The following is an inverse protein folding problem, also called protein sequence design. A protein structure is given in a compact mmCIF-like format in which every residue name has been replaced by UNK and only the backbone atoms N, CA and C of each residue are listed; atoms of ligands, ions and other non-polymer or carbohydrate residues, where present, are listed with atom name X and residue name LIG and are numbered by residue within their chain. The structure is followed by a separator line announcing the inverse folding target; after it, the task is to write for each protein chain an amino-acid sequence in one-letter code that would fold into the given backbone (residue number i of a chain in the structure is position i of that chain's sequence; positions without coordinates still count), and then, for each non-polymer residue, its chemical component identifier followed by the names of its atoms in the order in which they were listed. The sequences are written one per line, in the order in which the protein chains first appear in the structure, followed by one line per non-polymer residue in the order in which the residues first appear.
data_IF_363473956915
#
_entry.id   IF_363473956915
#
_cell.length_a   1.000
_cell.length_b   1.000
_cell.length_c   1.000
_cell.angle_alpha   90.00
_cell.angle_beta   90.00
_cell.angle_gamma   90.00
#
_symmetry.space_group_name_H-M   'P 1'
#
loop_
_entity.id
_entity.type
_entity.pdbx_description
1 polymer ?
#
# COMPACT_ATOMS: atom_id res chain seq x y z
N UNK A 1 -0.50 9.71 -22.74
CA UNK A 1 -0.30 9.10 -21.36
C UNK A 1 0.06 8.01 -22.21
N UNK A 2 1.43 7.72 -22.11
CA UNK A 2 1.96 6.48 -23.17
C UNK A 2 2.59 5.51 -21.90
N UNK A 3 1.87 4.22 -22.19
CA UNK A 3 2.37 2.97 -21.01
C UNK A 3 3.89 2.52 -21.89
N UNK A 4 4.22 3.08 -23.03
CA UNK A 4 5.63 2.76 -23.58
C UNK A 4 6.95 2.40 -22.86
N UNK A 5 7.58 1.44 -22.29
CA UNK A 5 8.88 1.62 -21.84
C UNK A 5 10.29 1.16 -22.55
N UNK A 6 10.99 1.17 -22.42
CA UNK A 6 12.17 0.82 -22.78
C UNK A 6 12.68 -0.64 -22.90
N UNK A 7 12.75 -1.69 -24.26
CA UNK A 7 12.99 -2.61 -23.60
C UNK A 7 13.45 -3.54 -24.45
N UNK A 8 14.44 -4.58 -24.94
CA UNK A 8 14.96 -4.92 -26.05
C UNK A 8 13.96 -5.85 -26.66
N UNK A 9 13.12 -6.46 -26.23
CA UNK A 9 12.21 -7.34 -26.76
C UNK A 9 11.04 -6.78 -27.02
N UNK A 10 11.10 -7.04 -28.70
CA UNK A 10 10.16 -6.38 -30.04
C UNK A 10 8.42 -7.09 -29.34
N UNK A 11 8.16 -8.04 -28.68
CA UNK A 11 6.92 -7.99 -28.45
C UNK A 11 6.19 -7.43 -27.05
N UNK A 12 7.19 -6.96 -26.20
CA UNK A 12 6.77 -6.39 -25.31
C UNK A 12 6.18 -4.75 -25.91
N UNK A 13 7.29 -4.30 -27.13
CA UNK A 13 6.48 -3.23 -27.51
C UNK A 13 5.48 -3.05 -28.01
N UNK A 14 5.01 -4.05 -29.14
CA UNK A 14 3.69 -3.71 -29.71
C UNK A 14 2.52 -4.43 -28.41
N UNK A 15 3.07 -5.16 -27.08
CA UNK A 15 1.55 -4.91 -26.12
C UNK A 15 1.82 -3.36 -25.14
N UNK A 16 2.50 -2.74 -25.53
CA UNK A 16 2.53 -1.13 -24.56
C UNK A 16 1.86 -0.54 -25.76
N UNK A 17 2.08 -0.95 -27.03
CA UNK A 17 1.33 -0.18 -28.01
C UNK A 17 -0.35 -0.20 -28.20
N UNK A 18 -0.56 -1.78 -27.62
CA UNK A 18 -2.18 -2.32 -27.48
C UNK A 18 -2.39 -1.64 -26.54
N UNK A 19 -2.34 -1.12 -25.48
CA UNK A 19 -2.43 -0.77 -23.99
C UNK A 19 -3.04 0.31 -23.97
N UNK A 20 -2.27 1.15 -25.03
CA UNK A 20 -2.24 2.78 -25.23
C UNK A 20 -3.66 2.90 -26.09
N UNK A 21 -3.31 1.76 -27.55
CA UNK A 21 -4.92 2.17 -28.39
C UNK A 21 -6.07 1.78 -27.17
N UNK A 22 -6.38 0.61 -26.21
CA UNK A 22 -7.76 0.43 -25.88
C UNK A 22 -7.35 1.38 -24.94
N UNK A 23 -6.96 1.93 -24.10
CA UNK A 23 -6.51 3.57 -23.30
C UNK A 23 -7.50 4.23 -23.83
N UNK A 24 -7.54 4.54 -25.03
CA UNK A 24 -7.74 5.34 -26.41
C UNK A 24 -9.71 5.44 -26.64
N UNK A 25 -9.81 3.82 -26.72
CA UNK A 25 -11.11 3.84 -27.68
C UNK A 25 -11.20 3.35 -26.16
N UNK A 26 -11.59 2.67 -24.85
CA UNK A 26 -12.24 2.80 -23.25
C UNK A 26 -12.78 4.25 -23.70
N UNK A 27 -11.43 5.59 -23.73
CA UNK A 27 -12.12 7.00 -23.59
C UNK A 27 -13.09 7.61 -24.28
N UNK A 28 -12.59 7.43 -25.63
CA UNK A 28 -13.68 7.60 -26.44
C UNK A 28 -15.52 6.78 -26.38
N UNK A 29 -15.54 5.81 -25.82
CA UNK A 29 -16.75 5.13 -25.69
C UNK A 29 -16.93 5.49 -24.60
N UNK A 30 -15.93 6.30 -23.31
CA UNK A 30 -16.50 6.37 -22.18
C UNK A 30 -17.18 7.72 -22.44
N UNK A 31 -16.60 8.79 -23.25
CA UNK A 31 -17.53 9.71 -23.42
C UNK A 31 -18.71 10.04 -24.49
N UNK A 32 -18.58 9.08 -25.04
CA UNK A 32 -19.65 8.73 -26.18
C UNK A 32 -20.93 8.49 -25.24
N UNK A 33 -20.89 7.17 -24.12
CA UNK A 33 -21.78 7.20 -22.95
C UNK A 33 -22.04 8.18 -22.29
N UNK A 34 -20.99 9.37 -21.44
CA UNK A 34 -21.34 10.63 -20.85
C UNK A 34 -22.41 11.51 -21.89
N UNK A 35 -22.12 11.68 -23.08
CA UNK A 35 -22.46 12.35 -23.91
C UNK A 35 -24.14 12.23 -24.38
N UNK A 36 -24.55 10.87 -24.14
CA UNK A 36 -25.71 10.35 -24.29
C UNK A 36 -26.52 10.07 -23.19
N UNK A 37 -25.81 10.19 -21.98
CA UNK A 37 -26.49 10.22 -20.86
C UNK A 37 -26.59 11.42 -20.39
N UNK A 38 -26.72 12.64 -20.76
CA UNK A 38 -26.42 13.88 -20.66
C UNK A 38 -25.88 13.97 -18.99
N UNK A 39 -24.52 13.61 -19.09
CA UNK A 39 -23.70 13.85 -17.81
C UNK A 39 -21.91 14.41 -18.77
N UNK A 40 -21.31 14.97 -18.04
CA UNK A 40 -20.00 15.79 -18.76
C UNK A 40 -19.21 14.52 -18.49
N UNK A 41 -18.74 14.51 -19.70
CA UNK A 41 -17.62 13.71 -19.52
C UNK A 41 -15.92 13.95 -19.00
N UNK A 42 -15.73 13.20 -18.12
CA UNK A 42 -14.29 13.09 -17.36
C UNK A 42 -13.10 13.47 -18.29
N UNK A 43 -12.06 14.49 -17.73
CA UNK A 43 -10.93 14.19 -18.91
C UNK A 43 -10.09 13.31 -18.77
N UNK A 44 -9.65 12.68 -20.10
CA UNK A 44 -8.71 11.39 -20.28
C UNK A 44 -7.69 10.87 -19.23
N UNK A 45 -6.64 12.40 -18.92
CA UNK A 45 -6.24 11.70 -17.29
C UNK A 45 -6.75 11.14 -16.65
N UNK A 46 -7.43 11.84 -15.60
CA UNK A 46 -8.27 10.95 -14.42
C UNK A 46 -9.08 10.08 -14.90
N UNK A 47 -9.80 9.93 -16.38
CA UNK A 47 -10.14 8.63 -16.37
C UNK A 47 -9.23 7.44 -16.44
N UNK A 48 -8.08 7.59 -17.38
CA UNK A 48 -7.18 6.51 -17.14
C UNK A 48 -6.54 6.51 -15.66
N UNK A 49 -6.48 7.09 -15.50
CA UNK A 49 -6.21 6.91 -13.49
C UNK A 49 -7.27 5.86 -12.78
N UNK A 50 -8.39 6.46 -12.95
CA UNK A 50 -9.29 5.86 -12.16
C UNK A 50 -9.37 3.89 -12.82
N UNK A 51 -9.61 4.24 -14.05
CA UNK A 51 -9.23 2.94 -14.90
C UNK A 51 -8.08 1.94 -14.40
N UNK A 52 -6.93 2.41 -14.25
CA UNK A 52 -5.96 1.64 -13.34
C UNK A 52 -5.72 1.23 -11.81
N UNK A 53 -6.43 2.02 -11.28
CA UNK A 53 -7.04 1.90 -9.68
C UNK A 53 -8.21 0.81 -9.88
N UNK A 54 -9.23 1.03 -10.52
CA UNK A 54 -10.18 -0.05 -10.40
C UNK A 54 -9.56 -1.35 -11.04
N UNK A 55 -8.59 -1.52 -12.24
CA UNK A 55 -7.98 -2.75 -12.50
C UNK A 55 -7.07 -3.53 -11.26
N UNK A 56 -6.16 -2.17 -10.40
CA UNK A 56 -5.74 -2.91 -9.77
C UNK A 56 -6.23 -3.20 -8.35
N UNK A 57 -7.50 -2.71 -8.01
CA UNK A 57 -8.01 -3.04 -6.93
C UNK A 57 -8.31 -4.47 -6.54
N UNK A 58 -8.80 -5.15 -7.14
CA UNK A 58 -9.12 -7.08 -6.46
C UNK A 58 -7.36 -7.20 -6.53
N UNK A 59 -6.38 -6.96 -6.85
CA UNK A 59 -5.57 -7.12 -6.44
C UNK A 59 -4.45 -6.86 -5.40
N UNK A 60 -5.00 -5.40 -5.06
CA UNK A 60 -4.54 -4.95 -3.64
C UNK A 60 -5.74 -5.16 -2.39
N UNK A 61 -6.77 -5.87 -2.79
CA UNK A 61 -7.27 -6.71 -1.82
C UNK A 61 -6.82 -8.16 -1.57
N UNK A 62 -6.59 -8.70 -2.25
CA UNK A 62 -5.70 -10.00 -2.23
C UNK A 62 -4.40 -9.87 -0.92
N UNK A 63 -3.66 -8.85 -1.74
CA UNK A 63 -2.39 -8.62 -1.60
C UNK A 63 -2.51 -8.07 0.38
N UNK A 64 -3.48 -6.91 0.60
CA UNK A 64 -3.56 -7.32 2.66
C UNK A 64 -3.58 -8.32 2.79
N UNK A 65 -4.24 -8.95 2.58
CA UNK A 65 -4.75 -10.15 3.58
C UNK A 65 -3.73 -10.98 3.49
N UNK A 66 -2.35 -10.95 2.95
CA UNK A 66 -1.03 -11.12 3.07
C UNK A 66 -0.79 -11.42 5.05
N UNK A 67 -0.31 -11.93 5.54
CA UNK A 67 0.41 -11.73 7.08
C UNK A 67 1.42 -11.44 6.77
N UNK A 68 2.39 -12.13 5.93
CA UNK A 68 3.88 -11.50 6.30
C UNK A 68 4.25 -10.09 5.54
N UNK A 69 3.20 -9.25 5.43
CA UNK A 69 3.37 -8.14 4.35
C UNK A 69 3.33 -7.54 5.24
N UNK A 70 4.84 -5.95 4.58
CA UNK A 70 5.17 -5.39 5.31
C UNK A 70 4.59 -4.28 5.88
N UNK A 71 4.27 -3.94 7.36
CA UNK A 71 3.23 -2.93 7.99
C UNK A 71 3.20 -1.71 6.76
N UNK A 72 3.90 -0.85 6.37
CA UNK A 72 4.04 0.43 5.98
C UNK A 72 3.12 0.01 4.39
N UNK A 73 3.81 -0.99 4.08
CA UNK A 73 2.86 -1.48 2.58
C UNK A 73 1.19 -1.54 3.30
N UNK A 74 0.62 -2.11 3.78
CA UNK A 74 -0.38 -3.07 4.37
C UNK A 74 -0.94 -1.84 4.57
N UNK A 75 -0.38 -0.45 5.38
CA UNK A 75 -1.31 1.02 5.94
C UNK A 75 -1.37 1.55 4.41
N UNK A 76 -0.18 1.57 3.31
CA UNK A 76 -0.30 2.11 2.36
C UNK A 76 -2.02 1.49 1.40
N UNK A 77 -1.68 0.11 1.27
CA UNK A 77 -2.81 -0.50 0.56
C UNK A 77 -4.46 -0.31 1.46
N UNK A 78 -4.30 0.12 2.89
CA UNK A 78 -5.68 0.62 3.63
C UNK A 78 -5.79 1.60 3.58
N UNK A 79 -5.14 2.73 2.83
CA UNK A 79 -5.75 3.86 2.69
C UNK A 79 -6.20 4.11 1.16
N UNK A 80 -5.48 3.31 0.00
CA UNK A 80 -5.73 3.39 -1.20
C UNK A 80 -7.48 2.83 -1.12
N UNK A 81 -7.76 1.64 -0.46
CA UNK A 81 -8.76 1.02 -0.61
C UNK A 81 -9.77 1.62 0.73
N UNK A 82 -9.65 2.17 1.43
CA UNK A 82 -10.37 3.32 2.23
C UNK A 82 -11.03 2.15 3.41
N UNK A 83 -10.51 1.32 3.68
CA UNK A 83 -10.38 0.06 4.83
C UNK A 83 -9.74 0.84 5.99
N UNK A 84 -11.19 1.32 6.82
CA UNK A 84 -11.14 1.38 8.59
C UNK A 84 -10.44 0.49 8.97
N UNK A 85 -9.14 0.30 9.28
CA UNK A 85 -8.67 -0.60 10.15
C UNK A 85 -9.13 0.02 11.38
N UNK A 86 -9.69 -1.15 12.28
CA UNK A 86 -9.81 -1.02 13.83
C UNK A 86 -8.95 -1.24 14.69
N UNK A 87 -7.83 -1.61 14.12
CA UNK A 87 -6.65 -2.44 14.64
C UNK A 87 -5.33 -0.87 15.12
N UNK A 88 -6.52 -0.12 15.58
CA UNK A 88 -5.55 0.85 16.65
C UNK A 88 -6.42 1.41 17.69
N UNK A 89 -7.33 0.27 18.37
CA UNK A 89 -7.45 0.67 19.90
C UNK A 89 -6.22 0.09 20.59
N UNK A 90 -6.05 0.95 21.89
CA UNK A 90 -4.87 0.39 22.79
C UNK A 90 -5.50 -0.51 23.43
N UNK A 91 -5.43 -2.05 22.87
CA UNK A 91 -5.68 -3.34 23.29
C UNK A 91 -4.72 -2.99 24.61
N UNK A 92 -5.74 -2.65 25.64
CA UNK A 92 -5.10 -2.79 27.44
C UNK A 92 -4.56 -4.22 27.69
N UNK A 93 -4.86 -5.04 27.34
CA UNK A 93 -4.25 -6.08 27.37
C UNK A 93 -2.85 -6.63 26.93
N UNK A 94 -1.93 -7.17 27.68
CA UNK A 94 -0.55 -7.26 27.94
C UNK A 94 -0.59 -8.13 26.83
N UNK A 95 0.76 -7.93 25.69
CA UNK A 95 0.65 -8.52 24.70
C UNK A 95 1.21 -10.08 24.87
N UNK A 96 0.37 -11.10 24.66
CA UNK A 96 0.17 -12.63 25.04
C UNK A 96 1.95 -12.96 24.43
N UNK A 97 2.22 -12.69 22.83
CA UNK A 97 3.02 -13.09 22.32
C UNK A 97 4.23 -12.19 22.35
N UNK A 98 5.48 -12.70 22.17
CA UNK A 98 7.02 -11.45 22.30
C UNK A 98 6.97 -11.14 20.52
N UNK A 99 7.31 -9.83 20.52
CA UNK A 99 7.49 -8.99 19.59
C UNK A 99 9.02 -8.91 19.12
N UNK A 100 9.57 -8.66 18.17
CA UNK A 100 10.95 -8.18 18.04
C UNK A 100 11.36 -7.03 18.13
N UNK A 101 12.29 -6.53 18.78
CA UNK A 101 12.86 -5.40 19.07
C UNK A 101 12.73 -4.26 17.62
N UNK A 102 12.59 -3.00 17.95
CA UNK A 102 12.50 -2.53 17.01
C UNK A 102 13.85 -1.40 16.68
N UNK A 103 14.77 -1.55 17.39
CA UNK A 103 16.17 -1.10 17.31
C UNK A 103 17.13 -1.85 17.13
N UNK A 104 16.77 -2.94 17.05
CA UNK A 104 18.21 -4.18 17.13
C UNK A 104 17.91 -4.16 14.84
N UNK A 105 19.23 -4.67 14.72
CA UNK A 105 18.68 -4.85 13.10
C UNK A 105 17.40 -6.12 12.86
N UNK A 106 16.95 -6.03 11.81
CA UNK A 106 16.00 -6.84 11.83
C UNK A 106 16.81 -8.68 11.42
N UNK A 107 17.64 -8.82 10.84
CA UNK A 107 18.50 -10.17 11.08
C UNK A 107 18.72 -10.73 12.95
N UNK A 108 19.02 -10.16 13.34
CA UNK A 108 19.13 -10.25 14.57
C UNK A 108 17.94 -11.17 15.59
N UNK A 109 16.76 -10.50 14.82
CA UNK A 109 15.17 -11.02 15.03
C UNK A 109 15.07 -11.01 16.80
N UNK A 110 15.82 -9.93 17.36
CA UNK A 110 15.57 -10.16 18.96
C UNK A 110 13.98 -9.90 19.31
N UNK A 111 13.63 -11.05 19.83
CA UNK A 111 12.17 -10.81 20.68
C UNK A 111 12.56 -10.49 22.03
N UNK A 112 10.95 -10.01 22.06
CA UNK A 112 10.97 -8.68 23.78
C UNK A 112 9.47 -8.94 24.40
N UNK A 113 9.35 -8.99 25.33
CA UNK A 113 8.00 -8.92 26.12
C UNK A 113 7.66 -7.50 25.85
N UNK A 114 8.85 -6.31 26.32
CA UNK A 114 9.18 -5.21 26.56
C UNK A 114 8.86 -3.75 25.61
N UNK A 115 8.50 -2.97 26.59
CA UNK A 115 7.81 -1.88 25.89
C UNK A 115 8.36 -0.56 26.46
N UNK A 116 8.78 0.12 25.22
CA UNK A 116 9.03 1.93 25.87
C UNK A 116 7.41 2.47 26.48
N UNK A 117 7.80 3.32 27.34
CA UNK A 117 6.59 3.56 28.24
C UNK A 117 6.43 4.91 28.02
N UNK A 118 7.20 5.80 26.80
CA UNK A 118 7.03 6.92 26.00
C UNK A 118 6.48 6.43 24.64
N UNK A 119 6.95 6.14 23.75
CA UNK A 119 6.66 5.43 22.70
C UNK A 119 5.88 4.12 22.44
N UNK A 120 5.63 3.24 23.43
CA UNK A 120 5.05 2.01 22.91
C UNK A 120 5.20 1.05 22.10
N UNK A 121 6.61 1.46 21.74
CA UNK A 121 7.18 0.04 20.35
C UNK A 121 8.43 -1.06 21.83
N UNK A 122 8.15 -1.91 21.18
CA UNK A 122 9.09 -3.00 21.51
C UNK A 122 10.64 -2.94 21.84
N UNK A 123 10.84 -2.78 22.94
CA UNK A 123 13.07 -3.08 23.09
C UNK A 123 13.20 -4.11 24.01
N UNK A 124 14.53 -4.43 23.74
CA UNK A 124 15.08 -5.15 24.06
C UNK A 124 15.77 -4.66 25.29
N UNK A 125 16.31 -5.84 26.58
CA UNK A 125 16.68 -5.46 27.36
C UNK A 125 18.14 -4.46 27.21
N UNK A 126 18.79 -4.58 26.03
CA UNK A 126 20.16 -4.05 26.17
C UNK A 126 19.24 -2.21 26.00
N UNK A 127 18.41 -1.96 24.76
CA UNK A 127 18.19 -0.73 24.78
C UNK A 127 16.99 -0.38 25.38
N UNK A 128 16.87 -1.03 26.86
CA UNK A 128 15.91 -0.52 27.85
C UNK A 128 16.77 0.71 28.78
N UNK A 129 16.83 1.81 28.43
CA UNK A 129 17.16 3.12 29.43
C UNK A 129 15.89 3.51 30.13
N UNK A 130 15.23 3.41 30.46
CA UNK A 130 13.84 3.60 31.33
C UNK A 130 12.78 4.00 30.32
N UNK A 131 13.21 4.50 29.28
CA UNK A 131 12.42 4.82 28.07
C UNK A 131 13.39 4.28 26.96
N UNK A 132 13.07 4.44 25.70
CA UNK A 132 13.76 3.73 24.48
C UNK A 132 14.95 5.16 24.39
N UNK A 133 16.23 4.79 23.84
CA UNK A 133 17.00 5.43 23.03
C UNK A 133 16.32 7.12 22.34
N UNK A 134 15.25 6.32 21.71
CA UNK A 134 14.55 7.63 20.53
C UNK A 134 13.71 8.78 21.54
N UNK A 135 13.48 8.68 22.84
CA UNK A 135 12.49 8.92 23.78
C UNK A 135 13.99 9.36 25.01
N UNK A 136 14.80 8.95 25.45
CA UNK A 136 15.64 9.91 25.97
C UNK A 136 16.46 10.24 25.86
N UNK A 137 16.57 11.06 24.62
CA UNK A 137 17.80 11.66 24.06
C UNK A 137 17.04 12.82 23.10
#
# INVERSE_FOLDING_TARGET
MSTSRKTNRWPLCLFFNILNLTIVNAYVIHVSNAIRNGTKPMKRRPFALQMADDLMKPWLQERYQTVTLQRNLKLIIAEILKINDPQEGPSHDVPKTRKTCNICPAKKRRMTTTFCKGCKTPICREHMVSMCNLCSG
#
